data_IF_034581858688
#
_entry.id   IF_034581858688
#
_cell.length_a   1.000
_cell.length_b   1.000
_cell.length_c   1.000
_cell.angle_alpha   90.00
_cell.angle_beta   90.00
_cell.angle_gamma   90.00
#
_symmetry.space_group_name_H-M   'P 1'
#
loop_
_entity.id
_entity.type
_entity.pdbx_description
1 polymer ?
#
# COMPACT_ATOMS: atom_id res chain seq x y z
N UNK A 1 -8.12 -11.01 -9.41
CA UNK A 1 -7.31 -10.58 -8.11
C UNK A 1 -6.14 -11.89 -7.41
N UNK A 2 -4.79 -10.72 -6.93
CA UNK A 2 -4.43 -11.75 -5.93
C UNK A 2 -4.62 -11.70 -4.37
N UNK A 3 -4.36 -13.34 -4.08
CA UNK A 3 -5.25 -13.47 -3.07
C UNK A 3 -3.73 -13.89 -1.81
N UNK A 4 -2.95 -13.73 -1.74
CA UNK A 4 -1.76 -14.60 -0.91
C UNK A 4 -0.57 -13.59 -1.31
N UNK A 5 0.29 -13.06 -0.25
CA UNK A 5 1.72 -12.37 -0.41
C UNK A 5 2.70 -13.40 0.35
N UNK A 6 3.43 -14.14 -0.22
CA UNK A 6 4.81 -14.84 0.53
C UNK A 6 5.89 -14.11 0.42
N UNK A 7 7.09 -14.24 1.48
CA UNK A 7 8.10 -13.82 1.41
C UNK A 7 8.94 -15.23 1.52
N UNK A 8 10.08 -15.20 0.60
CA UNK A 8 10.91 -16.42 0.99
C UNK A 8 12.08 -15.89 1.57
N UNK A 9 12.84 -16.80 1.99
CA UNK A 9 14.33 -16.78 2.64
C UNK A 9 15.06 -15.52 2.02
N UNK A 10 14.89 -15.78 0.79
CA UNK A 10 15.82 -14.23 0.40
C UNK A 10 15.32 -13.11 0.10
N UNK A 11 13.95 -12.72 0.86
CA UNK A 11 13.39 -11.77 0.92
C UNK A 11 12.50 -11.62 -0.14
N UNK A 12 12.33 -12.84 -1.30
CA UNK A 12 11.54 -12.07 -3.02
C UNK A 12 9.95 -11.87 -2.20
N UNK A 13 9.01 -11.34 -2.71
CA UNK A 13 7.93 -11.34 -2.46
C UNK A 13 7.30 -12.76 -3.70
N UNK A 14 6.34 -13.46 -2.86
CA UNK A 14 5.88 -14.36 -4.35
C UNK A 14 4.44 -13.99 -3.86
N UNK A 15 3.36 -13.93 -5.18
CA UNK A 15 1.99 -13.86 -4.71
C UNK A 15 1.27 -14.55 -5.70
N UNK A 16 -0.12 -14.60 -4.94
CA UNK A 16 -1.05 -15.56 -5.90
C UNK A 16 -2.50 -14.89 -6.46
N UNK A 17 -2.73 -15.61 -7.45
CA UNK A 17 -4.11 -15.18 -7.66
C UNK A 17 -5.11 -15.69 -7.55
N UNK A 18 -6.32 -15.35 -7.28
CA UNK A 18 -7.60 -16.27 -6.82
C UNK A 18 -7.95 -17.15 -8.14
N UNK A 19 -7.98 -18.59 -7.20
CA UNK A 19 -8.05 -19.29 -7.71
C UNK A 19 -7.00 -20.61 -8.82
N UNK A 20 -6.19 -19.68 -8.51
CA UNK A 20 -4.50 -20.14 -9.24
C UNK A 20 -3.68 -20.88 -7.89
N UNK A 21 -3.30 -22.32 -8.52
CA UNK A 21 -2.64 -22.99 -7.19
C UNK A 21 -1.21 -22.40 -7.50
N UNK A 22 -0.66 -21.54 -8.16
CA UNK A 22 1.13 -21.28 -7.95
C UNK A 22 1.10 -20.04 -8.07
N UNK A 23 2.13 -19.87 -7.04
CA UNK A 23 2.63 -18.57 -6.65
C UNK A 23 3.60 -18.12 -7.53
N UNK A 24 3.48 -16.44 -7.84
CA UNK A 24 4.12 -15.83 -8.66
C UNK A 24 5.50 -14.81 -8.07
N UNK A 25 6.44 -14.86 -8.91
CA UNK A 25 7.39 -13.98 -8.60
C UNK A 25 6.78 -12.47 -8.66
N UNK A 26 6.92 -11.15 -7.23
CA UNK A 26 6.77 -10.38 -7.66
C UNK A 26 7.05 -9.42 -9.06
N UNK A 27 7.97 -10.22 -9.82
CA UNK A 27 9.10 -9.59 -10.66
C UNK A 27 7.87 -9.76 -11.90
N UNK A 28 7.56 -10.45 -12.61
CA UNK A 28 6.53 -10.55 -13.38
C UNK A 28 4.73 -9.45 -13.26
N UNK A 29 5.08 -9.34 -12.26
CA UNK A 29 3.66 -7.72 -11.97
C UNK A 29 3.87 -7.28 -12.78
N UNK A 30 3.30 -5.95 -13.30
CA UNK A 30 3.04 -4.81 -13.77
C UNK A 30 3.82 -3.75 -12.22
N UNK A 31 4.14 -2.67 -12.72
CA UNK A 31 4.71 -2.28 -11.89
C UNK A 31 3.52 -1.55 -10.91
N UNK A 32 2.69 -1.03 -11.41
CA UNK A 32 1.36 -0.24 -10.19
C UNK A 32 0.92 -1.40 -9.58
N UNK A 33 0.69 -2.95 -9.64
CA UNK A 33 0.48 -3.95 -9.10
C UNK A 33 1.76 -4.46 -7.80
N UNK A 34 3.02 -4.52 -8.29
CA UNK A 34 4.05 -4.63 -7.42
C UNK A 34 4.25 -3.42 -7.01
N UNK A 35 4.08 -1.99 -6.57
CA UNK A 35 4.41 -1.28 -5.89
C UNK A 35 3.06 -1.06 -4.78
N UNK A 36 1.85 -1.69 -5.46
CA UNK A 36 0.89 -2.03 -4.56
C UNK A 36 1.16 -3.02 -3.57
N UNK A 37 1.91 -4.28 -3.84
CA UNK A 37 2.48 -4.93 -3.12
C UNK A 37 3.13 -5.06 -1.87
N UNK A 38 4.23 -4.30 -2.27
CA UNK A 38 5.24 -3.18 -1.52
C UNK A 38 5.03 -2.64 -0.60
N UNK A 39 3.60 -1.51 -1.19
CA UNK A 39 3.09 -0.62 0.00
C UNK A 39 2.61 -1.45 1.52
N UNK A 40 1.25 -2.39 0.60
CA UNK A 40 0.87 -3.77 1.74
C UNK A 40 1.45 -3.96 2.81
N UNK A 41 3.00 -4.99 2.56
CA UNK A 41 3.72 -5.20 2.98
C UNK A 41 4.59 -4.20 4.02
N UNK A 42 5.20 -2.62 3.51
CA UNK A 42 5.61 -2.06 4.32
C UNK A 42 4.95 -1.65 5.56
N UNK A 43 3.23 -1.30 4.95
CA UNK A 43 2.61 -0.93 6.27
C UNK A 43 2.49 -2.14 7.14
N UNK A 44 2.41 -3.78 6.47
CA UNK A 44 1.93 -4.67 7.60
C UNK A 44 3.17 -4.62 8.30
N UNK A 45 4.42 -4.33 8.14
CA UNK A 45 5.33 -4.55 8.90
C UNK A 45 5.95 -3.75 9.94
N UNK A 46 5.05 -2.21 9.73
CA UNK A 46 5.09 -0.95 10.64
C UNK A 46 4.36 -1.29 11.69
N UNK A 47 3.16 -2.04 11.40
CA UNK A 47 2.17 -1.87 12.24
C UNK A 47 2.53 -3.39 13.39
N UNK A 48 3.76 -4.03 12.81
CA UNK A 48 3.67 -5.45 13.62
C UNK A 48 4.65 -5.13 14.20
N UNK A 49 5.72 -4.42 13.96
CA UNK A 49 7.07 -4.09 14.57
C UNK A 49 7.08 -2.14 14.95
N UNK A 50 6.29 -1.79 14.76
CA UNK A 50 6.35 -0.27 15.43
C UNK A 50 5.55 -0.14 15.82
N UNK A 51 4.18 -0.82 16.19
CA UNK A 51 2.56 -0.51 16.47
C UNK A 51 3.23 -0.06 18.14
N UNK A 52 1.67 -0.06 18.69
CA UNK A 52 1.57 0.10 20.42
C UNK A 52 0.33 1.36 20.35
N UNK A 53 0.85 1.69 21.62
CA UNK A 53 0.13 3.06 22.19
C UNK A 53 0.30 4.32 21.60
N UNK A 54 1.72 4.39 21.18
CA UNK A 54 2.47 5.77 20.64
C UNK A 54 2.87 5.11 19.44
N UNK A 55 2.58 4.75 18.21
CA UNK A 55 2.97 4.37 16.80
C UNK A 55 3.87 5.65 16.31
N UNK A 56 5.24 5.22 15.71
CA UNK A 56 5.77 5.53 14.93
C UNK A 56 4.86 6.46 13.60
N UNK A 57 5.14 7.57 13.08
CA UNK A 57 4.88 8.30 12.43
C UNK A 57 5.24 7.44 10.63
N UNK A 58 4.23 7.51 9.73
CA UNK A 58 4.62 6.93 8.54
C UNK A 58 5.17 7.85 7.82
N UNK A 59 6.30 7.55 7.23
CA UNK A 59 6.07 9.24 5.59
C UNK A 59 5.88 8.19 4.76
N UNK A 60 5.49 8.68 3.47
CA UNK A 60 5.33 8.55 2.08
C UNK A 60 5.84 9.20 1.49
N UNK A 61 6.70 9.11 0.75
CA UNK A 61 7.27 9.69 -0.50
C UNK A 61 6.66 9.29 -1.70
N UNK A 62 5.92 9.97 -2.73
CA UNK A 62 5.38 9.73 -3.86
C UNK A 62 5.03 7.63 -4.07
N UNK A 63 5.07 7.30 -3.21
CA UNK A 63 4.70 5.85 -3.09
C UNK A 63 3.49 5.15 -3.88
N UNK A 64 2.87 6.28 -4.68
CA UNK A 64 1.57 6.32 -5.23
C UNK A 64 1.66 6.58 -7.10
N UNK A 65 2.62 7.12 -6.86
CA UNK A 65 2.87 7.07 -8.58
C UNK A 65 2.50 6.52 -9.60
N UNK A 66 2.55 5.15 -9.12
CA UNK A 66 2.68 4.06 -10.70
C UNK A 66 1.05 3.60 -10.41
N UNK A 67 0.19 4.26 -9.37
CA UNK A 67 -0.88 3.40 -9.50
C UNK A 67 -1.61 4.41 -10.33
N UNK A 68 -2.70 3.37 -10.78
CA UNK A 68 -4.32 3.53 -11.49
C UNK A 68 -5.24 4.60 -10.27
N UNK A 69 -5.80 5.18 -11.42
CA UNK A 69 -6.67 6.23 -10.33
C UNK A 69 -8.01 5.23 -9.50
N UNK A 70 -8.00 3.61 -9.84
CA UNK A 70 -8.78 3.04 -8.85
C UNK A 70 -7.97 2.55 -7.55
N UNK A 71 -6.52 2.21 -7.55
CA UNK A 71 -5.84 1.42 -7.15
C UNK A 71 -5.26 2.83 -5.93
N UNK A 72 -4.91 3.87 -6.30
CA UNK A 72 -4.75 4.76 -5.77
C UNK A 72 -5.74 4.94 -4.60
N UNK A 73 -6.99 5.39 -5.25
CA UNK A 73 -8.35 5.65 -4.64
C UNK A 73 -8.35 4.51 -2.75
N UNK A 74 -8.26 3.46 -3.47
CA UNK A 74 -8.60 2.59 -2.57
C UNK A 74 -7.02 2.54 -1.56
N UNK A 75 -5.78 2.83 -2.11
CA UNK A 75 -4.81 3.17 -1.26
C UNK A 75 -5.07 4.33 -0.05
N UNK A 76 -5.36 5.01 -0.97
CA UNK A 76 -5.65 6.34 0.21
C UNK A 76 -6.66 6.09 1.08
N UNK A 77 -8.13 5.34 0.77
CA UNK A 77 -9.28 5.16 1.87
C UNK A 77 -8.09 4.26 2.84
N UNK A 78 -7.42 3.18 2.76
CA UNK A 78 -6.86 2.21 3.38
C UNK A 78 -5.71 2.92 4.74
N UNK A 79 -5.12 3.93 3.89
CA UNK A 79 -4.51 4.76 4.83
C UNK A 79 -5.16 6.01 5.68
N UNK A 80 -6.11 6.31 5.23
CA UNK A 80 -7.09 6.92 6.08
C UNK A 80 -7.60 6.31 7.51
N UNK A 81 -7.58 5.10 7.55
CA UNK A 81 -8.08 4.14 8.70
C UNK A 81 -7.13 3.98 9.40
N UNK A 82 -5.65 4.19 8.85
CA UNK A 82 -4.53 3.81 9.53
C UNK A 82 -4.28 5.49 9.98
N UNK A 83 -4.65 6.46 9.71
CA UNK A 83 -4.42 7.90 10.34
C UNK A 83 -5.33 8.32 11.41
N UNK A 84 -6.35 6.91 11.80
CA UNK A 84 -6.81 7.56 12.82
C UNK A 84 -5.74 6.84 14.28
N UNK A 85 -5.08 6.06 14.45
CA UNK A 85 -4.32 5.27 15.21
C UNK A 85 -3.15 6.18 14.69
N UNK A 86 -2.35 6.53 13.70
CA UNK A 86 -0.85 6.90 13.35
C UNK A 86 -0.89 7.61 12.24
N UNK A 87 -0.02 8.81 12.69
CA UNK A 87 -0.11 10.02 11.54
C UNK A 87 0.62 9.46 10.85
N UNK A 88 0.16 9.78 9.66
CA UNK A 88 1.25 9.76 8.22
C UNK A 88 0.80 10.89 7.83
N UNK A 89 2.34 11.10 6.89
CA UNK A 89 3.04 12.33 5.99
C UNK A 89 3.14 11.44 4.81
N UNK A 90 1.93 12.19 3.82
CA UNK A 90 1.87 11.65 2.48
C UNK A 90 2.34 12.79 1.84
N UNK A 91 3.63 12.60 0.70
CA UNK A 91 4.39 13.63 0.09
C UNK A 91 3.88 13.15 -1.61
N UNK A 92 3.82 14.08 -2.16
CA UNK A 92 3.34 13.39 -3.47
C UNK A 92 3.35 15.07 -4.66
N UNK A 93 4.24 14.70 -5.57
CA UNK A 93 4.09 15.64 -6.79
C UNK A 93 3.65 15.70 -7.76
N UNK A 94 2.08 15.04 -7.30
CA UNK A 94 0.68 15.24 -8.30
C UNK A 94 -0.42 15.29 -7.28
N UNK A 95 -1.46 16.57 -8.12
CA UNK A 95 -2.19 16.31 -7.61
C UNK A 95 -3.45 15.79 -7.44
N UNK A 96 -3.45 14.62 -7.82
CA UNK A 96 -4.75 13.66 -8.04
C UNK A 96 -5.04 13.31 -6.67
N UNK A 97 -4.07 12.98 -5.92
CA UNK A 97 -4.23 12.64 -4.50
C UNK A 97 -4.97 13.19 -3.78
N UNK A 98 -4.38 14.47 -3.81
CA UNK A 98 -4.99 15.99 -3.15
C UNK A 98 -6.10 16.14 -3.39
N UNK A 99 -7.15 16.24 -4.74
CA UNK A 99 -8.01 16.22 -5.04
C UNK A 99 -8.82 15.23 -4.70
N UNK A 100 -8.71 13.99 -4.32
CA UNK A 100 -9.62 12.51 -4.22
C UNK A 100 -9.31 12.73 -2.75
N UNK A 101 -8.29 13.61 -1.86
CA UNK A 101 -8.58 13.64 -0.27
C UNK A 101 -9.75 14.36 0.23
N UNK A 102 -9.50 15.69 -0.78
CA UNK A 102 -10.66 16.67 -0.80
C UNK A 102 -11.85 16.84 -0.83
N UNK A 103 -12.36 15.59 -2.09
CA UNK A 103 -13.50 15.65 -2.76
C UNK A 103 -14.09 14.67 -1.56
N UNK A 104 -13.50 13.38 -1.01
CA UNK A 104 -13.90 12.52 0.68
C UNK A 104 -14.34 13.77 1.16
N UNK A 105 -13.81 14.38 1.90
CA UNK A 105 -13.60 15.25 2.97
C UNK A 105 -15.08 16.53 2.97
N UNK A 106 -15.35 16.39 1.92
CA UNK A 106 -16.37 17.65 1.36
C UNK A 106 -17.78 16.97 1.74
N UNK A 107 -17.90 15.32 1.77
CA UNK A 107 -19.08 14.50 2.00
C UNK A 107 -19.50 14.92 3.33
#
# INVERSE_FOLDING_TARGET
AYTELTLDRELNALVRCAGEPVLHESAFLSRGTADQLYLALRLALCDMLLGGEDPCPIVLDDALINFDDARMGHALDYLAEIAQHRQILLFSCHSREKRYIQTKNED
#
